data_IF_681234451593
#
_entry.id   IF_681234451593
#
_cell.length_a   1.000
_cell.length_b   1.000
_cell.length_c   1.000
_cell.angle_alpha   90.00
_cell.angle_beta   90.00
_cell.angle_gamma   90.00
#
_symmetry.space_group_name_H-M   'P 1'
#
loop_
_entity.id
_entity.type
_entity.pdbx_description
1 polymer ?
#
# COMPACT_ATOMS: atom_id res chain seq x y z
N UNK A 1 21.34 -6.31 -10.43
CA UNK A 1 19.88 -5.54 -10.87
C UNK A 1 18.80 -6.45 -10.82
N UNK A 2 17.80 -6.11 -10.58
CA UNK A 2 16.71 -7.86 -10.16
C UNK A 2 16.36 -7.94 -11.80
N UNK A 3 15.40 -8.85 -12.43
CA UNK A 3 15.28 -9.18 -13.72
C UNK A 3 13.90 -8.36 -13.48
N UNK A 4 12.64 -8.61 -13.11
CA UNK A 4 11.62 -7.42 -13.19
C UNK A 4 11.77 -6.22 -13.14
N UNK A 5 12.54 -5.40 -11.95
CA UNK A 5 12.34 -4.54 -11.26
C UNK A 5 13.46 -3.93 -12.73
N UNK A 6 14.54 -4.19 -12.99
CA UNK A 6 15.38 -3.78 -14.56
C UNK A 6 14.72 -3.53 -15.32
N UNK A 7 14.00 -4.95 -15.94
CA UNK A 7 13.06 -4.83 -17.11
C UNK A 7 11.94 -3.38 -16.83
N UNK A 8 10.81 -3.56 -15.68
CA UNK A 8 10.14 -2.55 -15.66
C UNK A 8 10.42 -0.82 -15.80
N UNK A 9 11.86 -0.35 -15.26
CA UNK A 9 12.57 0.58 -15.41
C UNK A 9 12.92 1.43 -16.86
N UNK A 10 12.97 0.19 -17.65
CA UNK A 10 13.66 0.46 -19.35
C UNK A 10 12.49 0.66 -20.43
N UNK A 11 11.54 -0.12 -20.40
CA UNK A 11 10.39 -0.49 -20.86
C UNK A 11 9.25 0.75 -20.88
N UNK A 12 8.78 1.74 -21.18
CA UNK A 12 7.29 2.12 -21.36
C UNK A 12 6.47 1.03 -21.97
N UNK A 13 5.47 0.96 -21.09
CA UNK A 13 4.49 0.07 -21.10
C UNK A 13 3.76 -0.19 -22.83
N UNK A 14 2.90 -0.87 -22.99
CA UNK A 14 2.33 -1.72 -22.56
C UNK A 14 2.59 -2.66 -21.22
N UNK A 15 2.28 -3.15 -20.16
CA UNK A 15 2.22 -3.98 -19.45
C UNK A 15 1.48 -5.31 -19.21
N UNK A 16 1.71 -6.78 -18.90
CA UNK A 16 0.67 -7.73 -19.04
C UNK A 16 0.57 -8.33 -16.88
N UNK A 17 -0.16 -7.68 -16.94
CA UNK A 17 -0.84 -7.39 -15.02
C UNK A 17 -2.18 -8.53 -15.22
N UNK A 18 -2.03 -8.74 -13.89
CA UNK A 18 -3.00 -9.19 -13.51
C UNK A 18 -2.88 -8.92 -11.71
N UNK A 19 -4.10 -8.97 -10.92
CA UNK A 19 -4.66 -8.61 -9.59
C UNK A 19 -4.94 -9.97 -9.60
N UNK A 20 -4.44 -10.07 -8.08
CA UNK A 20 -4.22 -11.37 -7.30
C UNK A 20 -5.11 -11.07 -5.30
N UNK A 21 -5.91 -11.33 -5.25
CA UNK A 21 -6.07 -10.73 -3.82
C UNK A 21 -5.46 -11.30 -2.31
N UNK A 22 -5.26 -10.51 -1.43
CA UNK A 22 -4.69 -10.58 -0.40
C UNK A 22 -6.04 -10.31 0.70
N UNK A 23 -6.71 -12.09 1.04
CA UNK A 23 -7.46 -11.95 2.08
C UNK A 23 -7.55 -11.29 3.36
N UNK A 24 -6.18 -11.52 3.76
CA UNK A 24 -5.95 -11.08 5.09
C UNK A 24 -4.96 -9.25 5.29
N UNK A 25 -5.33 -8.39 4.43
CA UNK A 25 -4.99 -7.54 3.96
C UNK A 25 -5.49 -6.48 3.71
N UNK A 26 -7.13 -6.39 4.35
CA UNK A 26 -8.32 -5.25 4.33
C UNK A 26 -7.93 -4.71 5.46
N UNK A 27 -9.06 -3.28 5.63
CA UNK A 27 -9.21 -3.03 6.74
C UNK A 27 -10.55 -3.51 7.58
N UNK A 28 -10.53 -3.70 8.68
CA UNK A 28 -11.41 -3.79 9.64
C UNK A 28 -12.80 -3.37 9.09
N UNK A 29 -14.06 -4.00 9.07
CA UNK A 29 -15.52 -3.42 8.57
C UNK A 29 -15.81 -2.67 9.43
N UNK A 30 -15.78 -2.65 10.86
CA UNK A 30 -16.05 -1.41 12.08
C UNK A 30 -15.00 -0.45 12.11
N UNK A 31 -15.72 0.58 11.48
CA UNK A 31 -14.76 1.96 11.17
C UNK A 31 -14.62 2.75 12.86
N UNK A 32 -15.00 1.74 13.53
CA UNK A 32 -15.01 2.48 15.04
C UNK A 32 -13.21 1.89 15.98
N UNK A 33 -12.68 0.62 15.30
CA UNK A 33 -11.59 0.06 15.60
C UNK A 33 -10.41 1.00 14.89
N UNK A 34 -9.38 1.59 15.88
CA UNK A 34 -8.64 2.40 15.49
C UNK A 34 -7.12 1.38 14.68
N UNK A 35 -6.55 2.12 14.18
CA UNK A 35 -5.77 1.38 12.78
C UNK A 35 -4.41 2.02 13.34
N UNK A 36 -3.52 0.60 13.26
CA UNK A 36 -1.67 1.18 13.26
C UNK A 36 -1.10 0.68 12.12
N UNK A 37 -0.69 1.60 11.07
CA UNK A 37 -0.47 1.10 9.99
C UNK A 37 1.30 1.21 9.67
N UNK A 38 1.94 0.36 9.98
CA UNK A 38 3.52 0.65 10.20
C UNK A 38 4.08 -0.26 8.88
N UNK A 39 5.35 1.12 7.97
CA UNK A 39 5.63 0.24 6.89
C UNK A 39 6.84 1.05 7.05
N UNK A 40 8.02 0.28 6.38
CA UNK A 40 9.62 0.70 5.38
C UNK A 40 9.67 0.73 3.89
N UNK A 41 10.24 1.57 3.81
CA UNK A 41 10.70 2.13 2.32
C UNK A 41 9.53 1.62 1.34
N UNK A 42 9.81 0.35 0.47
CA UNK A 42 8.52 -0.02 -0.34
C UNK A 42 7.37 -0.77 0.13
N UNK A 43 7.51 -0.78 1.64
CA UNK A 43 6.30 -1.49 2.11
C UNK A 43 5.40 -0.49 2.69
N UNK A 44 5.71 0.77 2.73
CA UNK A 44 4.31 2.15 2.92
C UNK A 44 3.16 1.54 1.46
N UNK A 45 3.47 0.99 0.11
CA UNK A 45 2.71 0.58 -1.11
C UNK A 45 0.88 0.49 -0.35
N UNK A 46 1.29 -0.63 0.08
CA UNK A 46 -0.36 -1.17 0.37
C UNK A 46 -0.72 -0.59 1.61
N UNK A 47 -0.25 0.23 2.14
CA UNK A 47 -1.02 1.03 3.31
C UNK A 47 -1.34 2.16 2.53
N UNK A 48 -0.68 2.89 1.75
CA UNK A 48 -1.15 4.22 0.89
C UNK A 48 -2.23 3.41 0.16
N UNK A 49 -2.42 2.00 -0.25
CA UNK A 49 -4.01 1.32 -0.77
C UNK A 49 -5.00 1.79 0.41
N UNK A 50 -5.18 1.07 1.15
CA UNK A 50 -5.67 1.32 2.34
C UNK A 50 -6.17 2.63 2.73
N UNK A 51 -5.23 3.65 2.91
CA UNK A 51 -5.53 5.18 3.17
C UNK A 51 -6.27 5.81 1.95
N UNK A 52 -5.97 5.14 0.55
CA UNK A 52 -6.87 6.00 -0.29
C UNK A 52 -8.08 5.19 -0.73
N UNK A 53 -8.43 4.15 0.28
CA UNK A 53 -9.78 3.58 0.54
C UNK A 53 -10.80 4.30 1.29
N UNK A 54 -10.24 4.38 2.10
CA UNK A 54 -10.96 5.13 3.23
C UNK A 54 -11.34 6.33 2.93
N UNK A 55 -10.37 7.06 2.21
CA UNK A 55 -10.46 8.71 1.54
C UNK A 55 -11.85 8.33 0.33
N UNK A 56 -11.52 7.30 -0.48
CA UNK A 56 -12.42 6.90 -1.02
C UNK A 56 -14.17 6.88 -1.08
N UNK A 57 -14.11 5.99 0.20
CA UNK A 57 -15.35 5.74 0.83
C UNK A 57 -15.60 7.30 2.29
N UNK A 58 -15.13 8.13 2.24
CA UNK A 58 -15.34 9.16 3.35
C UNK A 58 -15.32 8.82 4.36
N UNK A 59 -14.52 7.55 4.75
CA UNK A 59 -14.32 7.19 6.15
C UNK A 59 -13.70 7.57 6.84
N UNK A 60 -14.10 7.72 8.19
CA UNK A 60 -13.25 8.50 9.37
C UNK A 60 -13.24 7.72 10.18
N UNK A 61 -11.88 7.06 10.63
CA UNK A 61 -11.52 6.13 11.17
C UNK A 61 -10.18 6.76 11.79
N UNK A 62 -10.24 6.59 13.28
CA UNK A 62 -8.59 6.84 14.06
C UNK A 62 -7.47 6.22 13.58
N UNK A 63 -6.29 6.68 12.73
CA UNK A 63 -5.57 6.00 11.72
C UNK A 63 -3.56 6.85 12.46
N UNK A 64 -3.00 5.73 12.81
CA UNK A 64 -1.39 6.20 12.83
C UNK A 64 -1.56 5.26 12.05
N UNK A 65 -0.23 6.24 11.11
CA UNK A 65 0.78 6.15 9.80
C UNK A 65 2.42 6.06 10.48
N UNK A 66 3.16 4.94 11.14
CA UNK A 66 4.83 4.97 11.13
C UNK A 66 4.87 4.68 10.05
N UNK A 67 6.15 5.20 9.72
CA UNK A 67 6.82 5.12 8.84
C UNK A 67 8.33 5.51 8.72
N UNK A 68 9.30 4.41 8.11
CA UNK A 68 11.23 4.87 8.32
C UNK A 68 11.26 4.21 7.09
N UNK A 69 12.47 5.43 6.83
CA UNK A 69 13.41 5.02 5.78
C UNK A 69 14.79 5.52 5.44
N UNK A 70 15.72 5.17 5.20
CA UNK A 70 16.86 5.19 5.36
C UNK A 70 17.34 6.60 4.86
N UNK A 71 17.42 7.59 5.38
CA UNK A 71 18.49 8.86 4.99
C UNK A 71 19.70 8.57 4.56
N UNK A 72 19.95 8.79 2.70
CA UNK A 72 21.47 8.90 2.33
C UNK A 72 21.74 10.58 2.46
#
# INVERSE_FOLDING_TARGET
RGTATGWLLKHPGPFRLFCRANPGFYLPRDTALPVLLIGTGTGIAPLIGLLREMAAQGERRETVLIFGEKRR
#
